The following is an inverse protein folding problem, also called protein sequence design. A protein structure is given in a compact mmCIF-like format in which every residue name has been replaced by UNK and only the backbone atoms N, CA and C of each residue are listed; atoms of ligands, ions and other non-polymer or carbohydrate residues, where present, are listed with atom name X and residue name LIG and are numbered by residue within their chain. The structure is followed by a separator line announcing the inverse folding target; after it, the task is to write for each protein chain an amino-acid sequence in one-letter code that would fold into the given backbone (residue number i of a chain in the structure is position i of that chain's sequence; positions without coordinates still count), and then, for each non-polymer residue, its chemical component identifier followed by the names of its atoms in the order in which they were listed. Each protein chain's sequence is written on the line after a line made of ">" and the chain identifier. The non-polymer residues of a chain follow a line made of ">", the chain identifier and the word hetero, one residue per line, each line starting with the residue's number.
data_IF_218426026151
#
_entry.id   IF_218426026151
#
_cell.length_a   1.000
_cell.length_b   1.000
_cell.length_c   1.000
_cell.angle_alpha   90.00
_cell.angle_beta   90.00
_cell.angle_gamma   90.00
#
_symmetry.space_group_name_H-M   'P 1'
#
loop_
_entity.id
_entity.type
_entity.pdbx_description
1 polymer ?
#
# COMPACT_ATOMS: atom_id res chain seq x y z
N UNK A 1 -25.38 -1.57 -13.22
CA UNK A 1 -24.19 -0.72 -12.70
C UNK A 1 -23.06 -1.09 -13.26
N UNK A 2 -22.08 -1.00 -14.61
CA UNK A 2 -21.04 -2.14 -14.65
C UNK A 2 -19.42 -1.47 -14.92
N UNK A 3 -19.65 -0.51 -14.77
CA UNK A 3 -18.95 0.33 -15.41
C UNK A 3 -17.67 1.30 -14.80
N UNK A 4 -17.23 1.06 -13.36
CA UNK A 4 -16.24 1.76 -12.87
C UNK A 4 -15.32 0.67 -11.67
N UNK A 5 -15.64 -0.97 -12.34
CA UNK A 5 -14.19 -1.88 -11.91
C UNK A 5 -13.44 -1.98 -12.82
N UNK A 6 -11.91 -1.56 -12.33
CA UNK A 6 -11.00 -2.03 -13.08
C UNK A 6 -10.63 -3.92 -12.74
N UNK A 7 -10.33 -4.14 -14.27
CA UNK A 7 -10.00 -5.62 -14.36
C UNK A 7 -9.54 -6.50 -13.54
N UNK A 8 -8.51 -5.31 -12.52
CA UNK A 8 -7.57 -6.39 -11.44
C UNK A 8 -8.39 -6.37 -10.14
N UNK A 9 -9.55 -5.70 -10.02
CA UNK A 9 -10.39 -5.61 -8.74
C UNK A 9 -11.53 -6.68 -9.01
N UNK A 10 -12.17 -6.64 -10.38
CA UNK A 10 -13.02 -7.67 -10.95
C UNK A 10 -12.76 -9.18 -10.07
N UNK A 11 -11.44 -9.63 -10.42
CA UNK A 11 -11.38 -10.91 -9.94
C UNK A 11 -11.56 -10.80 -8.28
N UNK A 12 -10.74 -10.25 -7.62
CA UNK A 12 -11.34 -9.98 -6.14
C UNK A 12 -12.36 -9.88 -5.47
N UNK A 13 -13.36 -9.20 -6.28
CA UNK A 13 -14.38 -9.03 -5.48
C UNK A 13 -15.45 -10.42 -5.96
N UNK A 14 -15.00 -11.21 -7.03
CA UNK A 14 -15.56 -12.39 -7.87
C UNK A 14 -15.32 -13.37 -6.57
N UNK A 15 -13.85 -13.18 -6.26
CA UNK A 15 -13.18 -14.16 -5.22
C UNK A 15 -13.86 -14.34 -3.81
N UNK A 16 -14.67 -13.06 -3.40
CA UNK A 16 -14.72 -12.55 -2.53
C UNK A 16 -16.71 -13.42 -2.36
N UNK A 17 -16.77 -12.94 -3.58
CA UNK A 17 -18.51 -13.22 -3.41
C UNK A 17 -18.76 -14.69 -3.81
N UNK A 18 -17.58 -15.09 -4.22
CA UNK A 18 -17.85 -17.20 -4.50
C UNK A 18 -17.13 -17.92 -3.14
N UNK A 19 -16.04 -17.73 -2.42
CA UNK A 19 -15.63 -18.20 -1.53
C UNK A 19 -15.64 -17.42 -0.23
N UNK A 20 -16.42 -16.26 -0.18
CA UNK A 20 -16.21 -15.32 0.71
C UNK A 20 -14.99 -14.50 1.22
N UNK A 21 -15.12 -13.99 2.57
CA UNK A 21 -13.97 -13.05 2.61
C UNK A 21 -12.99 -13.57 3.79
N UNK A 22 -13.34 -15.18 3.91
CA UNK A 22 -12.41 -16.07 4.89
C UNK A 22 -11.23 -16.55 3.69
N UNK A 23 -11.69 -17.12 2.98
CA UNK A 23 -11.05 -18.12 1.58
C UNK A 23 -10.23 -16.66 0.70
N UNK A 24 -10.68 -15.53 0.30
CA UNK A 24 -10.07 -14.63 -0.57
C UNK A 24 -8.76 -14.09 0.44
N UNK A 25 -9.20 -13.82 2.14
CA UNK A 25 -7.52 -13.55 2.97
C UNK A 25 -6.80 -14.62 2.94
N UNK A 26 -7.17 -15.85 2.72
CA UNK A 26 -5.98 -17.09 2.53
C UNK A 26 -5.37 -17.08 1.81
N UNK A 27 -6.12 -16.97 0.28
CA UNK A 27 -5.36 -16.76 -0.90
C UNK A 27 -4.78 -15.32 -1.02
N UNK A 28 -4.78 -13.99 -1.06
CA UNK A 28 -4.62 -13.15 -0.76
C UNK A 28 -3.64 -12.14 0.13
N UNK A 29 -4.30 -12.84 1.58
CA UNK A 29 -3.60 -12.06 2.63
C UNK A 29 -2.38 -11.64 2.54
N UNK A 30 -1.52 -12.72 2.18
CA UNK A 30 0.31 -12.25 1.89
C UNK A 30 0.43 -11.21 1.11
N UNK A 31 -0.31 -10.74 0.29
CA UNK A 31 -0.28 -10.21 -0.92
C UNK A 31 -0.69 -8.34 0.16
N UNK A 32 -1.74 -8.28 0.24
CA UNK A 32 -1.96 -7.31 1.47
C UNK A 32 -0.72 -6.97 2.44
N UNK A 33 -0.23 -7.67 3.25
CA UNK A 33 0.60 -7.91 4.05
C UNK A 33 1.94 -7.34 3.36
N UNK A 34 2.31 -7.80 2.46
CA UNK A 34 3.56 -7.26 1.51
C UNK A 34 3.48 -6.26 1.02
N UNK A 35 2.08 -5.62 0.51
CA UNK A 35 1.94 -4.36 -0.02
C UNK A 35 2.40 -3.42 1.52
N UNK A 36 1.72 -3.38 2.86
CA UNK A 36 1.63 -2.38 3.73
C UNK A 36 3.44 -2.55 4.12
N UNK A 37 3.84 -3.97 3.95
CA UNK A 37 5.49 -3.94 4.47
C UNK A 37 6.53 -3.20 3.50
N UNK A 38 6.04 -3.11 2.03
CA UNK A 38 6.89 -2.36 0.87
C UNK A 38 5.94 -0.47 1.49
N UNK A 39 5.30 -0.46 1.66
CA UNK A 39 4.95 0.41 1.72
C UNK A 39 5.57 1.16 3.11
N UNK A 40 5.87 0.62 3.95
CA UNK A 40 6.18 1.44 5.46
C UNK A 40 7.96 1.85 4.92
N UNK A 41 8.36 0.32 4.09
CA UNK A 41 10.16 0.98 3.95
C UNK A 41 10.33 1.68 3.24
N UNK A 42 8.88 2.10 2.08
CA UNK A 42 9.43 3.09 0.97
C UNK A 42 9.50 4.63 2.08
N UNK A 43 8.43 4.50 3.09
CA UNK A 43 8.19 5.64 3.70
C UNK A 43 9.05 5.67 4.67
N UNK A 44 9.65 4.74 5.48
CA UNK A 44 10.81 5.04 6.25
C UNK A 44 12.20 5.38 5.46
N UNK A 45 12.03 4.66 4.83
CA UNK A 45 13.09 5.19 3.39
C UNK A 45 13.23 6.68 3.31
N UNK A 46 12.20 7.21 2.32
CA UNK A 46 12.06 8.14 1.91
C UNK A 46 12.15 9.57 3.65
N UNK A 47 12.09 8.42 4.58
CA UNK A 47 11.90 9.59 5.68
C UNK A 47 13.52 10.02 5.91
N UNK A 48 13.85 9.10 6.03
CA UNK A 48 15.28 9.26 6.23
C UNK A 48 16.15 9.74 5.21
N UNK A 49 15.48 10.04 4.18
CA UNK A 49 16.24 10.62 3.10
C UNK A 49 16.43 11.96 2.62
N UNK A 50 14.68 12.37 3.30
CA UNK A 50 14.22 13.88 3.16
C UNK A 50 14.60 14.50 4.06
N UNK A 51 14.56 13.78 5.66
CA UNK A 51 14.69 15.22 6.50
C UNK A 51 16.52 14.98 6.63
N UNK A 52 17.40 14.64 6.30
CA UNK A 52 18.74 15.29 6.36
C UNK A 52 18.80 15.94 4.87
N UNK A 53 18.05 15.99 3.56
CA UNK A 53 17.87 16.59 2.55
C UNK A 53 17.75 18.16 3.20
N UNK A 54 16.40 18.52 3.70
CA UNK A 54 15.61 19.43 3.88
C UNK A 54 16.66 20.71 5.23
N UNK A 55 17.56 19.20 6.05
CA UNK A 55 18.26 19.46 6.84
C UNK A 55 19.39 20.81 6.27
N UNK A 56 20.19 20.21 5.24
CA UNK A 56 21.36 20.91 4.24
C UNK A 56 20.92 21.94 3.24
N UNK A 57 19.52 21.88 3.39
CA UNK A 57 18.62 22.92 2.57
C UNK A 57 18.23 23.86 3.27
N UNK A 58 18.09 24.27 4.33
CA UNK A 58 18.21 24.93 5.46
C UNK A 58 16.70 25.13 5.87
N UNK A 59 15.79 24.50 4.64
CA UNK A 59 14.31 24.41 4.80
C UNK A 59 13.66 24.47 6.18
N UNK A 60 13.99 23.63 7.00
CA UNK A 60 13.67 23.47 8.00
C UNK A 60 15.07 23.72 9.22
N UNK A 61 15.11 25.07 9.84
CA UNK A 61 15.83 25.07 10.60
C UNK A 61 15.03 25.33 11.63
N UNK A 62 15.26 24.95 12.65
CA UNK A 62 15.60 25.00 14.45
C UNK A 62 15.67 25.76 14.84
N UNK A 63 15.32 26.91 14.75
CA UNK A 63 15.62 28.58 15.37
C UNK A 63 15.51 28.05 17.41
#
# INVERSE_FOLDING_TARGET
>A
MKFMTPGFMREWIQLIKKDGLKEFLRQKGWKIVAGIFVFYLIRDSILYILIPYLIINNIVQCQ
#
